data_IF_682441507993
#
_entry.id   IF_682441507993
#
_cell.length_a   1.000
_cell.length_b   1.000
_cell.length_c   1.000
_cell.angle_alpha   90.00
_cell.angle_beta   90.00
_cell.angle_gamma   90.00
#
_symmetry.space_group_name_H-M   'P 1'
#
loop_
_entity.id
_entity.type
_entity.pdbx_description
1 polymer ?
#
# COMPACT_ATOMS: atom_id res chain seq x y z
N UNK A 1 118.49 32.91 -58.80
CA UNK A 1 118.80 32.54 -60.14
C UNK A 1 118.45 34.02 -60.91
N UNK A 2 118.67 35.07 -61.98
CA UNK A 2 120.16 34.62 -61.84
C UNK A 2 119.86 34.04 -63.78
N UNK A 3 120.47 34.66 -64.66
CA UNK A 3 121.09 34.57 -65.94
C UNK A 3 120.59 35.53 -67.38
N UNK A 4 121.45 36.44 -67.54
CA UNK A 4 121.90 36.77 -68.85
C UNK A 4 120.98 38.61 -69.36
N UNK A 5 121.38 39.18 -69.25
CA UNK A 5 123.20 40.15 -69.64
C UNK A 5 123.48 39.72 -71.56
N UNK A 6 123.14 41.09 -72.03
CA UNK A 6 124.18 41.73 -73.26
C UNK A 6 122.60 41.39 -74.27
N UNK A 7 122.90 42.44 -75.40
CA UNK A 7 123.91 43.70 -75.32
C UNK A 7 123.51 44.86 -76.19
N UNK A 8 124.06 46.09 -76.16
CA UNK A 8 123.99 47.21 -77.21
C UNK A 8 124.75 46.98 -78.02
N UNK A 9 124.62 46.87 -79.34
CA UNK A 9 125.11 47.84 -80.62
C UNK A 9 124.34 48.56 -81.33
N UNK A 10 124.98 49.69 -81.97
CA UNK A 10 124.92 50.29 -82.24
C UNK A 10 125.27 50.33 -83.87
N UNK A 11 123.52 50.77 -84.51
CA UNK A 11 123.64 50.63 -86.23
C UNK A 11 123.18 51.73 -86.55
N UNK A 12 124.05 53.43 -87.22
CA UNK A 12 123.53 54.07 -87.34
C UNK A 12 122.78 54.20 -88.90
N UNK A 13 122.03 55.07 -89.08
CA UNK A 13 121.22 55.38 -90.00
C UNK A 13 121.23 54.90 -91.34
N UNK A 14 119.67 54.85 -91.50
CA UNK A 14 118.95 55.12 -93.25
C UNK A 14 117.84 55.96 -93.23
N UNK A 15 117.79 56.73 -93.00
CA UNK A 15 116.62 57.94 -93.82
C UNK A 15 115.85 57.18 -94.67
N UNK A 16 114.64 56.66 -94.56
CA UNK A 16 114.06 56.74 -95.74
C UNK A 16 112.69 56.16 -95.12
N UNK A 17 111.61 57.46 -95.73
CA UNK A 17 110.55 57.69 -95.37
C UNK A 17 109.07 56.59 -95.52
N UNK A 18 108.31 56.11 -94.66
CA UNK A 18 107.43 55.76 -94.81
C UNK A 18 106.56 55.73 -93.63
N UNK A 19 105.67 56.72 -93.34
CA UNK A 19 103.80 56.67 -93.29
C UNK A 19 103.48 57.16 -91.42
N UNK A 20 103.14 57.60 -91.01
CA UNK A 20 102.17 57.72 -89.38
C UNK A 20 100.95 56.90 -89.48
N UNK A 21 100.96 56.08 -90.33
CA UNK A 21 99.28 55.32 -90.02
C UNK A 21 99.80 53.79 -89.60
N UNK A 22 100.84 53.64 -89.43
CA UNK A 22 101.07 51.64 -88.63
C UNK A 22 101.22 51.93 -87.14
N UNK A 23 101.76 53.43 -86.47
CA UNK A 23 101.22 53.60 -84.80
C UNK A 23 100.20 53.93 -84.43
N UNK A 24 99.17 54.81 -85.52
CA UNK A 24 97.60 54.67 -85.51
C UNK A 24 96.43 53.60 -85.23
N UNK A 25 96.86 52.82 -86.08
CA UNK A 25 95.98 51.49 -86.12
C UNK A 25 96.46 50.83 -85.19
N UNK A 26 97.96 50.67 -84.70
CA UNK A 26 97.86 49.94 -83.65
C UNK A 26 97.34 50.51 -81.68
N UNK A 27 97.45 52.00 -82.24
CA UNK A 27 96.85 52.85 -81.07
C UNK A 27 95.26 52.24 -80.73
N UNK A 28 94.65 52.38 -82.45
CA UNK A 28 93.18 51.84 -82.33
C UNK A 28 92.97 50.88 -81.81
N UNK A 29 94.17 50.04 -81.89
CA UNK A 29 93.31 48.43 -81.82
C UNK A 29 93.30 48.26 -80.12
N UNK A 30 94.72 49.34 -79.74
CA UNK A 30 94.93 49.04 -78.14
C UNK A 30 93.90 49.61 -77.53
N UNK A 31 93.19 51.04 -77.96
CA UNK A 31 92.15 51.65 -77.15
C UNK A 31 90.66 50.98 -77.33
N UNK A 32 90.46 50.11 -78.64
CA UNK A 32 89.16 49.26 -78.26
C UNK A 32 88.86 48.09 -77.47
N UNK A 33 90.40 47.33 -77.55
CA UNK A 33 90.82 46.17 -75.88
C UNK A 33 90.45 46.94 -74.62
N UNK A 34 90.93 48.13 -74.73
CA UNK A 34 90.83 48.95 -74.06
C UNK A 34 89.40 49.43 -73.14
N UNK A 35 88.49 49.57 -74.25
CA UNK A 35 87.07 49.69 -73.77
C UNK A 35 86.42 48.19 -73.73
N UNK A 36 86.72 47.39 -74.00
CA UNK A 36 86.37 45.63 -74.22
C UNK A 36 86.77 45.62 -72.76
N UNK A 37 87.79 45.76 -72.27
CA UNK A 37 88.37 45.24 -71.04
C UNK A 37 87.77 46.34 -69.89
N UNK A 38 87.05 47.41 -69.99
CA UNK A 38 86.43 48.31 -69.08
C UNK A 38 84.59 47.68 -69.07
N UNK A 39 84.20 47.45 -70.37
CA UNK A 39 82.78 47.03 -70.71
C UNK A 39 82.89 45.40 -69.55
N UNK A 40 83.95 44.67 -70.43
CA UNK A 40 84.18 43.84 -69.38
C UNK A 40 84.21 43.67 -67.58
N UNK A 41 84.74 44.70 -67.67
CA UNK A 41 84.82 44.61 -65.88
C UNK A 41 83.70 45.38 -65.38
N UNK A 42 83.02 46.09 -65.81
CA UNK A 42 81.08 46.82 -65.43
C UNK A 42 80.33 45.54 -65.88
N UNK A 43 80.74 44.76 -66.66
CA UNK A 43 79.80 43.39 -66.89
C UNK A 43 79.88 42.35 -65.44
N UNK A 44 81.46 42.17 -65.75
CA UNK A 44 81.73 41.33 -63.56
C UNK A 44 81.19 41.84 -62.87
N UNK A 45 81.59 43.27 -62.76
CA UNK A 45 80.62 43.91 -61.26
C UNK A 45 79.27 43.90 -61.18
N UNK A 46 78.46 44.01 -62.52
CA UNK A 46 77.41 43.39 -62.59
C UNK A 46 76.56 42.28 -61.93
N UNK A 47 77.37 41.15 -62.57
CA UNK A 47 77.02 39.97 -62.27
C UNK A 47 77.71 39.54 -61.12
N UNK A 48 78.94 40.37 -60.13
CA UNK A 48 79.42 40.08 -58.75
C UNK A 48 77.56 40.49 -58.20
N UNK A 49 77.00 41.73 -58.31
CA UNK A 49 75.87 42.57 -57.57
C UNK A 49 74.96 41.54 -57.82
N UNK A 50 74.78 40.73 -59.02
CA UNK A 50 73.34 39.80 -58.97
C UNK A 50 73.52 38.78 -58.32
N UNK A 51 74.46 38.12 -58.36
CA UNK A 51 75.16 37.13 -57.50
C UNK A 51 75.01 37.38 -55.85
N UNK A 52 75.26 38.59 -55.53
CA UNK A 52 74.97 38.60 -54.05
C UNK A 52 73.71 39.04 -53.63
N UNK A 53 73.18 40.05 -54.42
CA UNK A 53 71.70 39.75 -54.22
C UNK A 53 70.68 38.19 -54.52
N UNK A 54 71.17 37.35 -55.49
CA UNK A 54 70.46 35.97 -55.38
C UNK A 54 71.17 35.39 -54.35
N UNK A 55 72.41 35.62 -53.58
CA UNK A 55 72.80 34.46 -52.43
C UNK A 55 71.56 34.90 -51.40
N UNK A 56 71.51 36.40 -51.35
CA UNK A 56 70.55 37.17 -50.11
C UNK A 56 69.15 36.51 -50.31
N UNK A 57 68.96 36.30 -51.43
CA UNK A 57 67.32 36.01 -51.76
C UNK A 57 67.26 34.14 -51.22
N UNK A 58 68.45 33.50 -51.21
CA UNK A 58 68.79 32.11 -50.95
C UNK A 58 68.58 31.88 -49.84
N UNK A 59 69.82 33.02 -49.18
CA UNK A 59 69.35 32.90 -47.70
C UNK A 59 68.28 33.47 -47.12
N UNK A 60 67.59 33.89 -47.18
CA UNK A 60 66.01 34.40 -47.47
C UNK A 60 64.90 33.03 -47.12
N UNK A 61 65.15 32.58 -48.24
CA UNK A 61 64.47 31.21 -48.93
C UNK A 61 64.22 30.25 -47.49
N UNK A 62 65.79 29.82 -47.60
CA UNK A 62 66.00 29.06 -46.61
C UNK A 62 65.66 29.24 -45.25
N UNK A 63 65.75 30.39 -44.73
CA UNK A 63 65.19 30.65 -43.51
C UNK A 63 63.99 30.66 -43.26
N UNK A 64 62.90 30.95 -44.43
CA UNK A 64 61.54 30.63 -44.45
C UNK A 64 61.21 29.05 -44.74
N UNK A 65 62.27 28.31 -45.56
CA UNK A 65 61.73 26.72 -45.67
C UNK A 65 61.53 26.17 -44.02
N UNK A 66 62.71 26.62 -43.21
CA UNK A 66 63.30 26.14 -42.22
C UNK A 66 61.85 26.41 -40.74
N UNK A 67 61.04 28.01 -41.38
CA UNK A 67 60.39 27.94 -40.46
C UNK A 67 59.23 27.72 -40.52
N UNK A 68 58.62 27.32 -42.00
CA UNK A 68 57.49 26.69 -42.51
C UNK A 68 57.88 25.09 -41.81
N UNK A 69 58.82 24.50 -41.66
CA UNK A 69 59.04 23.07 -41.46
C UNK A 69 58.84 22.87 -40.05
N UNK A 70 59.19 23.68 -39.14
CA UNK A 70 58.99 23.77 -37.21
C UNK A 70 57.49 24.01 -37.79
N UNK A 71 57.05 25.17 -38.12
CA UNK A 71 55.51 24.95 -38.28
C UNK A 71 54.70 23.55 -38.65
N UNK A 72 55.05 23.40 -39.71
CA UNK A 72 54.53 21.47 -40.18
C UNK A 72 54.75 20.84 -39.01
N UNK A 73 55.80 20.78 -38.47
CA UNK A 73 56.22 19.56 -37.32
C UNK A 73 55.17 20.07 -35.68
N UNK A 74 55.00 21.57 -35.44
CA UNK A 74 54.14 22.12 -34.64
C UNK A 74 52.89 20.96 -35.13
N UNK A 75 52.18 21.42 -36.14
CA UNK A 75 50.77 21.27 -36.78
C UNK A 75 50.52 20.32 -36.47
N UNK A 76 51.48 19.24 -36.56
CA UNK A 76 51.35 17.43 -36.72
C UNK A 76 51.48 16.89 -35.29
N UNK A 77 52.54 17.61 -34.28
CA UNK A 77 52.18 17.27 -33.18
C UNK A 77 50.71 17.46 -32.44
N UNK A 78 50.06 18.77 -32.82
CA UNK A 78 48.40 18.86 -32.21
C UNK A 78 47.93 18.30 -33.09
N UNK A 79 47.88 17.96 -34.56
CA UNK A 79 46.96 16.90 -35.41
C UNK A 79 46.76 15.17 -34.19
N UNK A 80 48.20 14.90 -33.67
CA UNK A 80 48.06 13.19 -33.16
C UNK A 80 47.42 13.73 -31.45
N UNK A 81 47.92 15.19 -31.20
CA UNK A 81 47.09 15.42 -29.72
C UNK A 81 45.56 15.60 -29.74
N UNK A 82 45.26 16.17 -30.94
CA UNK A 82 43.41 16.24 -31.31
C UNK A 82 43.11 14.48 -31.40
N UNK A 83 43.94 13.62 -31.92
CA UNK A 83 43.76 12.83 -32.33
C UNK A 83 43.11 11.49 -31.24
N UNK A 84 44.45 11.83 -29.75
CA UNK A 84 44.37 11.11 -28.54
C UNK A 84 42.72 11.20 -28.05
N UNK A 85 42.39 12.77 -27.86
CA UNK A 85 41.90 13.48 -27.22
C UNK A 85 40.14 12.94 -27.50
N UNK A 86 40.24 12.82 -29.11
CA UNK A 86 38.97 12.58 -29.58
C UNK A 86 38.83 10.87 -29.29
N UNK A 87 39.55 10.22 -29.17
CA UNK A 87 39.51 9.08 -28.89
C UNK A 87 39.35 8.75 -27.41
N UNK A 88 39.53 9.60 -26.39
CA UNK A 88 39.48 9.29 -24.87
C UNK A 88 37.70 9.99 -24.73
N UNK A 89 37.77 11.22 -25.92
CA UNK A 89 36.07 11.63 -25.82
C UNK A 89 34.92 9.95 -26.44
N UNK A 90 35.67 9.55 -27.47
CA UNK A 90 34.65 8.71 -27.45
C UNK A 90 34.58 7.46 -27.15
N UNK A 91 35.21 7.19 -26.19
CA UNK A 91 35.79 6.12 -24.96
C UNK A 91 34.75 6.32 -23.65
N UNK A 92 34.81 7.57 -23.40
CA UNK A 92 33.52 8.31 -22.68
C UNK A 92 32.35 8.85 -22.36
N UNK A 93 32.18 8.81 -24.62
CA UNK A 93 30.39 8.82 -24.97
C UNK A 93 30.15 6.86 -24.59
N UNK A 94 31.26 6.55 -24.90
CA UNK A 94 30.76 4.60 -25.04
C UNK A 94 30.23 4.43 -23.44
N UNK A 95 30.87 4.46 -22.50
CA UNK A 95 30.76 4.64 -21.15
C UNK A 95 29.53 5.31 -20.68
N UNK A 96 29.37 6.05 -20.62
CA UNK A 96 28.13 7.06 -20.61
C UNK A 96 26.77 6.43 -21.24
N UNK A 97 26.93 5.80 -22.43
CA UNK A 97 25.76 5.03 -22.92
C UNK A 97 25.21 3.93 -22.59
N UNK A 98 26.50 3.05 -22.06
CA UNK A 98 25.95 1.83 -21.36
C UNK A 98 25.78 2.23 -20.46
N UNK A 99 26.04 3.46 -19.34
CA UNK A 99 25.13 3.55 -17.86
C UNK A 99 23.95 3.89 -18.03
N UNK A 100 23.91 4.75 -19.05
CA UNK A 100 22.43 5.37 -19.23
C UNK A 100 21.34 4.19 -20.17
N UNK A 101 22.28 2.63 -20.71
CA UNK A 101 21.10 2.11 -20.75
C UNK A 101 20.88 1.20 -19.86
N UNK A 102 21.71 0.94 -18.81
CA UNK A 102 21.61 0.23 -17.57
C UNK A 102 20.47 1.17 -16.33
N UNK A 103 20.77 2.97 -16.31
CA UNK A 103 19.89 3.16 -15.57
C UNK A 103 18.56 3.29 -16.25
N UNK A 104 18.12 2.96 -17.49
CA UNK A 104 17.12 3.21 -18.13
C UNK A 104 16.43 1.60 -17.85
N UNK A 105 16.93 0.76 -17.99
CA UNK A 105 16.71 -1.24 -17.39
C UNK A 105 16.30 -0.88 -15.93
N UNK A 106 17.09 -0.12 -15.23
CA UNK A 106 16.54 -0.32 -13.65
C UNK A 106 15.60 0.49 -13.41
N UNK A 107 15.45 1.93 -14.09
CA UNK A 107 13.99 2.67 -13.56
C UNK A 107 13.01 2.24 -14.86
N UNK A 108 13.57 0.94 -15.33
CA UNK A 108 12.16 0.53 -16.62
C UNK A 108 11.27 -0.46 -15.52
N UNK A 109 11.01 0.03 -14.63
CA UNK A 109 9.15 -0.13 -14.31
C UNK A 109 8.95 -1.09 -14.02
N UNK A 110 9.93 -1.89 -13.66
CA UNK A 110 9.88 -3.60 -13.03
C UNK A 110 9.25 -3.66 -11.97
N UNK A 111 10.22 -2.91 -11.46
CA UNK A 111 9.97 -2.89 -9.68
C UNK A 111 8.91 -1.84 -9.29
N UNK A 112 8.19 -0.82 -9.85
CA UNK A 112 7.27 0.20 -9.86
C UNK A 112 6.19 -0.51 -9.79
N UNK A 113 5.91 -1.70 -11.22
CA UNK A 113 4.87 -2.85 -11.41
C UNK A 113 4.33 -3.60 -10.47
N UNK A 114 5.97 -4.36 -10.06
CA UNK A 114 6.06 -5.21 -9.06
C UNK A 114 5.40 -4.93 -7.72
N UNK A 115 5.65 -3.83 -6.99
CA UNK A 115 5.43 -3.15 -5.70
C UNK A 115 3.96 -2.47 -6.41
N UNK A 116 3.34 -2.13 -7.22
CA UNK A 116 2.01 -1.81 -8.38
C UNK A 116 0.83 -3.47 -7.84
N UNK A 117 1.86 -4.52 -8.57
CA UNK A 117 1.23 -5.64 -8.43
C UNK A 117 0.56 -5.86 -6.93
N UNK A 118 1.64 -5.92 -6.00
CA UNK A 118 1.60 -5.78 -4.95
C UNK A 118 0.91 -5.51 -3.91
N UNK A 119 0.64 -4.29 -3.79
CA UNK A 119 -0.50 -3.04 -3.06
C UNK A 119 -1.98 -3.67 -4.21
N UNK A 120 -2.08 -3.76 -5.05
CA UNK A 120 -3.33 -4.43 -5.45
C UNK A 120 -3.88 -5.79 -4.31
N UNK A 121 -2.68 -6.64 -4.78
CA UNK A 121 -2.94 -7.95 -4.06
C UNK A 121 -3.61 -8.02 -2.79
N UNK A 122 -2.58 -6.72 -1.89
CA UNK A 122 -3.02 -6.50 -0.40
C UNK A 122 -4.48 -5.89 -0.47
N UNK A 123 -4.75 -4.82 -1.13
CA UNK A 123 -5.80 -4.15 -1.39
C UNK A 123 -7.14 -5.12 -1.62
N UNK A 124 -7.05 -6.17 -2.26
CA UNK A 124 -7.94 -7.21 -2.24
C UNK A 124 -8.24 -7.82 -1.29
N UNK A 125 -6.88 -8.38 -0.64
CA UNK A 125 -7.22 -9.09 0.55
C UNK A 125 -7.96 -8.54 1.78
N UNK A 126 -7.13 -7.54 1.52
CA UNK A 126 -7.68 -6.55 2.89
C UNK A 126 -9.31 -6.37 2.86
N UNK A 127 -9.58 -6.01 1.62
CA UNK A 127 -11.31 -5.91 0.80
C UNK A 127 -12.27 -7.21 1.42
N UNK A 128 -11.50 -8.73 0.98
CA UNK A 128 -12.00 -9.89 1.27
C UNK A 128 -11.96 -10.12 3.21
N UNK A 129 -10.99 -9.47 3.85
CA UNK A 129 -10.95 -9.81 5.49
C UNK A 129 -11.89 -8.68 5.82
N UNK A 130 -12.10 -7.64 5.73
CA UNK A 130 -13.12 -6.58 5.79
C UNK A 130 -14.77 -7.12 5.40
N UNK A 131 -15.21 -7.94 3.81
CA UNK A 131 -16.25 -8.55 4.08
C UNK A 131 -16.50 -9.69 5.01
N UNK A 132 -15.34 -10.43 5.11
CA UNK A 132 -15.32 -11.30 5.88
C UNK A 132 -16.19 -11.13 7.30
N UNK A 133 -15.05 -10.13 8.08
CA UNK A 133 -15.42 -9.40 8.97
C UNK A 133 -16.78 -9.27 9.54
N UNK A 134 -17.51 -8.48 8.39
CA UNK A 134 -18.96 -7.87 8.41
C UNK A 134 -19.85 -8.90 8.52
N UNK A 135 -19.75 -10.52 7.67
CA UNK A 135 -20.41 -11.46 7.93
C UNK A 135 -20.40 -11.82 9.58
N UNK A 136 -19.26 -11.65 9.95
CA UNK A 136 -18.87 -12.80 11.45
C UNK A 136 -19.70 -11.45 12.22
N UNK A 137 -19.08 -10.10 12.28
CA UNK A 137 -20.07 -9.43 13.09
C UNK A 137 -21.54 -9.47 13.17
N UNK A 138 -22.53 -9.62 11.93
CA UNK A 138 -23.82 -9.74 11.66
C UNK A 138 -24.37 -11.27 12.33
N UNK A 139 -23.41 -12.22 12.12
CA UNK A 139 -23.77 -13.98 12.78
C UNK A 139 -23.77 -13.43 14.43
N UNK A 140 -22.73 -12.78 14.94
CA UNK A 140 -22.60 -12.51 16.22
C UNK A 140 -23.69 -11.36 16.65
N UNK A 141 -24.19 -10.67 16.04
CA UNK A 141 -25.33 -9.61 16.43
C UNK A 141 -26.60 -10.93 16.47
N UNK A 142 -27.04 -12.21 15.80
CA UNK A 142 -27.99 -12.94 15.49
C UNK A 142 -27.50 -13.73 16.82
N UNK A 143 -26.45 -14.56 17.42
CA UNK A 143 -26.70 -15.05 18.37
C UNK A 143 -26.82 -14.30 19.60
N UNK A 144 -26.17 -13.14 19.59
CA UNK A 144 -26.58 -12.30 21.28
C UNK A 144 -28.12 -12.10 21.12
N UNK A 145 -28.73 -11.92 19.89
CA UNK A 145 -30.80 -11.73 19.90
C UNK A 145 -30.82 -12.59 20.77
N UNK A 146 -30.60 -14.16 19.97
CA UNK A 146 -31.10 -15.47 20.62
C UNK A 146 -30.90 -15.28 21.82
N UNK A 147 -29.65 -15.61 22.29
CA UNK A 147 -29.36 -15.41 23.56
C UNK A 147 -29.96 -14.89 24.49
N UNK A 148 -30.61 -13.06 24.31
CA UNK A 148 -31.17 -12.75 25.49
C UNK A 148 -32.58 -13.00 25.28
N UNK A 149 -33.71 -13.24 23.85
CA UNK A 149 -34.41 -13.68 23.90
C UNK A 149 -34.88 -15.39 25.06
N UNK A 150 -33.57 -16.35 24.78
CA UNK A 150 -33.82 -17.92 25.79
C UNK A 150 -33.78 -17.16 27.29
N UNK A 151 -32.46 -15.88 27.43
CA UNK A 151 -32.71 -16.07 28.77
C UNK A 151 -34.46 -14.98 29.48
N UNK A 152 -35.00 -14.55 28.57
CA UNK A 152 -36.33 -13.71 28.87
C UNK A 152 -37.11 -15.46 28.86
N UNK A 153 -37.15 -16.44 28.27
CA UNK A 153 -37.57 -17.27 28.53
C UNK A 153 -37.60 -18.13 29.74
N UNK A 154 -36.14 -18.04 30.03
CA UNK A 154 -35.72 -19.00 31.13
C UNK A 154 -36.20 -18.21 32.34
N UNK A 155 -36.47 -17.30 32.46
CA UNK A 155 -36.73 -15.87 33.54
C UNK A 155 -38.25 -16.08 33.46
N UNK A 156 -39.07 -16.32 32.81
CA UNK A 156 -40.65 -16.61 32.57
C UNK A 156 -40.98 -17.76 33.21
N UNK A 157 -40.41 -18.90 32.40
CA UNK A 157 -40.40 -20.02 33.36
C UNK A 157 -39.79 -20.27 34.52
N UNK A 158 -38.89 -19.68 34.90
CA UNK A 158 -38.24 -19.87 36.39
C UNK A 158 -39.45 -19.34 37.67
N UNK A 159 -39.95 -17.68 36.94
CA UNK A 159 -41.08 -17.34 37.66
C UNK A 159 -42.23 -18.40 37.67
N UNK A 160 -42.78 -19.07 36.51
CA UNK A 160 -44.01 -19.80 36.65
C UNK A 160 -43.76 -21.02 37.44
N UNK A 161 -42.33 -21.64 37.66
CA UNK A 161 -42.01 -23.00 38.48
C UNK A 161 -42.37 -22.26 39.98
N UNK A 162 -41.41 -20.90 40.19
CA UNK A 162 -41.95 -20.62 41.60
C UNK A 162 -43.10 -20.34 42.22
N UNK A 163 -44.37 -20.30 40.84
CA UNK A 163 -45.44 -19.79 41.68
C UNK A 163 -45.76 -21.42 41.64
N UNK A 164 -45.50 -22.37 40.85
CA UNK A 164 -45.78 -23.38 41.07
C UNK A 164 -45.68 -24.61 42.33
N UNK A 165 -44.09 -24.43 43.04
CA UNK A 165 -44.07 -24.67 43.89
C UNK A 165 -44.60 -23.95 45.14
N UNK A 166 -45.16 -22.79 45.09
CA UNK A 166 -45.80 -22.20 46.54
C UNK A 166 -47.27 -22.73 46.21
N UNK A 167 -47.47 -23.23 45.20
CA UNK A 167 -48.57 -23.64 45.06
C UNK A 167 -49.37 -25.42 45.75
N UNK A 168 -47.85 -25.68 45.18
CA UNK A 168 -47.53 -27.59 45.72
C UNK A 168 -47.60 -27.35 47.47
N UNK A 169 -47.13 -26.05 48.00
CA UNK A 169 -47.15 -26.08 49.16
C UNK A 169 -48.09 -26.00 49.61
N UNK A 170 -48.79 -24.95 49.62
CA UNK A 170 -50.23 -24.78 49.73
C UNK A 170 -51.02 -26.07 50.45
N UNK A 171 -50.96 -26.60 48.85
CA UNK A 171 -51.89 -28.09 48.74
C UNK A 171 -51.68 -29.06 49.76
N UNK A 172 -50.64 -29.24 49.47
CA UNK A 172 -49.77 -29.83 50.95
C UNK A 172 -49.95 -29.64 52.54
N UNK A 173 -49.77 -28.34 52.76
CA UNK A 173 -50.50 -27.70 53.92
C UNK A 173 -52.23 -28.29 54.03
N UNK A 174 -53.35 -28.05 52.99
CA UNK A 174 -54.25 -28.03 53.05
C UNK A 174 -54.61 -29.92 52.98
N UNK A 175 -53.65 -30.98 52.72
CA UNK A 175 -53.90 -32.17 52.41
C UNK A 175 -53.81 -32.77 54.17
N UNK A 176 -52.65 -32.12 54.26
CA UNK A 176 -52.19 -32.11 56.32
C UNK A 176 -53.39 -31.94 57.10
N UNK A 177 -53.67 -30.48 56.68
CA UNK A 177 -55.42 -30.11 57.31
C UNK A 177 -56.79 -31.26 57.17
N UNK A 178 -56.98 -31.74 55.89
CA UNK A 178 -57.95 -32.61 55.64
C UNK A 178 -57.68 -33.81 56.90
N UNK A 179 -56.83 -34.38 56.27
CA UNK A 179 -56.01 -35.58 57.50
C UNK A 179 -56.15 -35.32 59.10
N UNK A 180 -56.15 -34.69 59.52
CA UNK A 180 -56.57 -33.92 61.04
C UNK A 180 -58.52 -33.78 61.25
N UNK A 181 -58.57 -33.36 60.32
CA UNK A 181 -60.55 -33.49 60.66
C UNK A 181 -60.75 -34.79 60.55
N UNK A 182 -60.31 -35.68 59.11
CA UNK A 182 -60.97 -36.47 59.19
C UNK A 182 -60.20 -37.70 60.57
N UNK A 183 -59.42 -37.40 61.25
CA UNK A 183 -58.65 -38.24 62.73
C UNK A 183 -59.91 -37.93 63.63
N UNK A 184 -60.12 -36.79 63.52
CA UNK A 184 -61.31 -35.95 64.59
C UNK A 184 -62.75 -36.53 64.67
N UNK A 185 -63.14 -36.44 63.05
CA UNK A 185 -64.65 -37.19 62.72
C UNK A 185 -64.38 -39.17 62.69
N UNK A 186 -63.21 -39.18 62.83
CA UNK A 186 -63.35 -40.99 63.14
C UNK A 186 -63.72 -40.99 64.50
N UNK A 187 -62.64 -40.09 65.34
CA UNK A 187 -62.93 -40.48 66.59
C UNK A 187 -64.39 -39.98 67.30
N UNK A 188 -64.87 -38.97 66.85
CA UNK A 188 -66.10 -38.70 66.90
C UNK A 188 -66.99 -40.11 66.38
N UNK A 189 -67.21 -40.53 65.08
CA UNK A 189 -67.65 -41.26 64.98
C UNK A 189 -67.64 -43.13 66.04
N UNK A 190 -66.07 -42.98 66.11
CA UNK A 190 -65.87 -44.31 67.46
C UNK A 190 -66.82 -43.53 68.62
N UNK A 191 -67.10 -42.49 69.29
CA UNK A 191 -67.59 -42.32 70.43
C UNK A 191 -69.12 -42.48 70.35
N UNK A 192 -70.01 -42.26 68.71
CA UNK A 192 -71.06 -41.86 68.94
C UNK A 192 -71.31 -43.50 68.61
N UNK A 193 -70.61 -44.60 68.49
CA UNK A 193 -70.77 -45.79 68.13
C UNK A 193 -71.07 -46.80 69.56
N UNK A 194 -69.83 -46.15 70.23
CA UNK A 194 -69.92 -46.71 71.60
C UNK A 194 -71.02 -46.14 72.35
N UNK A 195 -71.36 -44.81 72.25
CA UNK A 195 -72.70 -44.58 73.15
C UNK A 195 -74.37 -45.32 72.50
N UNK A 196 -74.28 -45.20 71.13
CA UNK A 196 -75.64 -46.35 70.94
C UNK A 196 -75.50 -47.14 71.26
N UNK A 197 -74.27 -48.31 71.29
CA UNK A 197 -74.13 -49.50 71.87
C UNK A 197 -74.43 -49.30 73.06
N UNK A 198 -74.32 -48.48 74.19
CA UNK A 198 -74.72 -48.04 75.67
C UNK A 198 -76.29 -47.57 75.46
N UNK A 199 -76.53 -47.44 74.33
CA UNK A 199 -78.07 -46.52 74.86
C UNK A 199 -79.09 -47.71 74.53
N UNK A 200 -78.84 -49.06 73.86
CA UNK A 200 -79.66 -50.27 73.43
C UNK A 200 -79.48 -51.33 74.82
N UNK A 201 -79.47 -50.23 76.40
CA UNK A 201 -79.69 -51.22 77.55
C UNK A 201 -80.27 -49.99 78.36
N UNK A 202 -80.66 -48.96 78.47
CA UNK A 202 -81.19 -47.81 79.33
C UNK A 202 -82.54 -47.49 78.70
N UNK A 203 -83.97 -48.02 79.35
CA UNK A 203 -85.52 -47.70 79.52
C UNK A 203 -85.62 -45.85 79.02
N UNK A 204 -84.96 -45.06 78.92
CA UNK A 204 -84.53 -43.67 78.96
C UNK A 204 -84.93 -42.94 77.46
N UNK A 205 -85.87 -43.23 77.25
CA UNK A 205 -86.55 -43.09 75.44
C UNK A 205 -87.16 -41.61 75.60
N UNK A 206 -87.01 -40.55 76.48
CA UNK A 206 -87.18 -39.41 76.46
C UNK A 206 -85.44 -38.64 75.94
N UNK A 207 -84.47 -39.13 76.88
CA UNK A 207 -83.23 -38.86 76.44
C UNK A 207 -82.64 -39.29 74.66
N UNK A 208 -83.26 -40.16 74.72
CA UNK A 208 -82.90 -40.84 73.16
C UNK A 208 -83.54 -39.49 72.21
N UNK A 209 -84.76 -39.24 72.34
CA UNK A 209 -85.35 -38.22 71.20
C UNK A 209 -84.56 -37.00 71.66
N UNK A 210 -83.90 -36.77 72.48
CA UNK A 210 -83.31 -35.23 72.79
C UNK A 210 -82.32 -35.26 72.72
N UNK A 211 -80.98 -36.26 72.39
CA UNK A 211 -80.37 -36.91 71.61
C UNK A 211 -80.14 -36.40 70.26
N UNK A 212 -81.47 -37.66 69.62
CA UNK A 212 -81.79 -37.50 68.15
C UNK A 212 -82.15 -36.36 67.62
N UNK A 213 -82.44 -35.17 68.54
CA UNK A 213 -83.27 -33.95 68.01
C UNK A 213 -81.84 -33.12 67.84
N UNK A 214 -81.10 -32.72 68.59
CA UNK A 214 -79.74 -32.52 68.93
C UNK A 214 -78.51 -32.92 67.80
N UNK A 215 -78.47 -33.92 67.44
CA UNK A 215 -78.19 -34.24 66.01
C UNK A 215 -79.05 -33.67 64.98
N UNK A 216 -80.36 -33.75 64.74
CA UNK A 216 -80.79 -33.72 63.98
C UNK A 216 -80.31 -32.35 63.63
N UNK A 217 -80.67 -31.41 64.46
CA UNK A 217 -80.84 -29.66 64.29
C UNK A 217 -79.24 -29.44 64.28
N UNK A 218 -78.10 -30.32 64.81
CA UNK A 218 -76.58 -30.04 64.15
C UNK A 218 -76.34 -30.64 62.75
N UNK A 219 -76.89 -31.76 62.40
CA UNK A 219 -77.16 -32.04 61.04
C UNK A 219 -77.64 -31.07 60.17
N UNK A 220 -78.85 -30.11 60.49
CA UNK A 220 -79.46 -29.47 59.87
C UNK A 220 -78.61 -27.69 59.72
N UNK A 221 -78.27 -27.80 60.43
CA UNK A 221 -76.74 -26.79 60.77
C UNK A 221 -75.76 -26.90 59.86
N UNK A 222 -75.18 -28.45 59.60
CA UNK A 222 -74.04 -28.29 59.11
C UNK A 222 -75.01 -28.51 57.60
N UNK A 223 -75.76 -28.98 57.13
CA UNK A 223 -76.54 -29.15 56.24
C UNK A 223 -76.51 -27.44 55.36
N UNK A 224 -76.97 -26.20 55.78
CA UNK A 224 -77.17 -24.88 55.92
C UNK A 224 -75.90 -24.46 55.35
N UNK A 225 -74.68 -24.88 56.37
CA UNK A 225 -73.05 -24.08 56.18
C UNK A 225 -72.80 -24.50 54.71
N UNK A 226 -72.95 -25.72 54.49
CA UNK A 226 -72.75 -26.41 53.22
C UNK A 226 -73.18 -25.78 52.27
N UNK A 227 -74.50 -25.78 52.29
CA UNK A 227 -74.87 -24.83 51.30
C UNK A 227 -74.57 -23.73 50.94
N UNK A 228 -74.31 -22.98 51.97
CA UNK A 228 -74.06 -21.54 51.53
C UNK A 228 -72.44 -21.66 50.84
N UNK A 229 -71.79 -21.81 51.65
CA UNK A 229 -70.48 -22.53 50.78
C UNK A 229 -70.55 -22.83 49.77
N UNK A 230 -71.62 -23.57 49.17
CA UNK A 230 -71.86 -24.40 47.59
C UNK A 230 -71.76 -23.02 46.49
N UNK A 231 -72.99 -22.17 47.62
CA UNK A 231 -73.06 -20.99 46.63
C UNK A 231 -72.00 -20.19 46.55
N UNK A 232 -71.04 -19.90 47.23
CA UNK A 232 -70.05 -19.01 46.91
C UNK A 232 -69.23 -19.45 46.53
N UNK A 233 -69.10 -20.81 46.48
CA UNK A 233 -67.91 -21.42 45.02
C UNK A 233 -68.74 -21.06 44.12
N UNK A 234 -69.92 -21.33 43.58
CA UNK A 234 -70.69 -21.15 42.49
C UNK A 234 -70.16 -19.71 41.81
N UNK A 235 -70.40 -19.00 42.63
CA UNK A 235 -70.21 -17.53 42.29
C UNK A 235 -68.73 -17.08 41.98
N UNK A 236 -67.70 -18.01 42.80
CA UNK A 236 -66.35 -17.52 42.75
C UNK A 236 -66.41 -18.44 41.05
N UNK A 237 -66.84 -19.24 40.97
CA UNK A 237 -66.61 -19.62 39.36
C UNK A 237 -66.97 -19.35 38.39
N UNK A 238 -67.93 -18.38 38.14
CA UNK A 238 -68.27 -17.57 37.45
C UNK A 238 -67.79 -16.95 37.39
N UNK A 239 -66.96 -15.78 38.20
CA UNK A 239 -66.16 -15.17 37.97
C UNK A 239 -65.00 -15.58 37.29
N UNK A 240 -64.03 -16.74 37.70
CA UNK A 240 -62.74 -17.17 37.24
C UNK A 240 -63.08 -17.16 35.76
N UNK A 241 -64.63 -17.78 35.49
CA UNK A 241 -64.77 -17.98 33.64
C UNK A 241 -64.77 -16.93 32.63
N UNK A 242 -65.41 -15.71 33.57
CA UNK A 242 -65.28 -14.48 32.94
C UNK A 242 -63.74 -13.84 33.03
N UNK A 243 -63.30 -14.13 34.18
CA UNK A 243 -61.34 -13.12 33.61
C UNK A 243 -60.99 -14.58 33.16
N UNK A 244 -60.88 -15.83 32.72
CA UNK A 244 -60.34 -16.54 31.62
C UNK A 244 -61.00 -16.04 30.59
N UNK A 245 -62.20 -15.37 29.98
CA UNK A 245 -63.07 -15.65 28.72
C UNK A 245 -62.24 -13.97 28.10
N UNK A 246 -62.18 -13.25 29.08
CA UNK A 246 -61.14 -11.74 29.47
C UNK A 246 -60.12 -12.13 28.49
N UNK A 247 -59.23 -13.08 29.75
CA UNK A 247 -57.73 -12.87 29.44
C UNK A 247 -57.45 -14.07 27.64
N UNK A 248 -58.65 -14.89 27.69
CA UNK A 248 -58.49 -15.30 26.00
C UNK A 248 -58.48 -14.43 25.00
N UNK A 249 -59.57 -13.76 25.36
CA UNK A 249 -60.18 -12.08 24.43
C UNK A 249 -58.84 -11.07 24.27
N UNK A 250 -57.63 -10.96 25.34
CA UNK A 250 -56.90 -10.36 25.65
C UNK A 250 -55.48 -10.99 24.01
N UNK A 251 -55.04 -12.13 24.39
CA UNK A 251 -54.19 -13.04 23.69
C UNK A 251 -54.80 -13.37 22.69
N UNK A 252 -56.29 -13.50 22.34
CA UNK A 252 -56.62 -13.41 20.64
C UNK A 252 -56.03 -12.11 20.27
N UNK A 253 -56.37 -10.89 20.41
CA UNK A 253 -56.37 -9.06 20.17
C UNK A 253 -54.78 -9.34 20.01
N UNK A 254 -53.75 -9.64 20.84
CA UNK A 254 -52.22 -9.57 20.73
C UNK A 254 -51.61 -10.74 19.75
N UNK A 255 -52.06 -11.94 19.58
CA UNK A 255 -51.97 -12.61 18.28
C UNK A 255 -52.53 -11.82 16.99
N UNK A 256 -54.06 -11.03 17.00
CA UNK A 256 -53.64 -10.76 15.91
C UNK A 256 -52.96 -9.13 15.14
N UNK A 257 -52.66 -8.60 16.56
CA UNK A 257 -51.68 -7.70 16.93
C UNK A 257 -50.30 -8.08 15.76
N UNK A 258 -49.62 -9.22 16.19
CA UNK A 258 -48.39 -9.72 16.26
C UNK A 258 -48.22 -10.34 14.79
N UNK A 259 -49.30 -10.68 14.49
CA UNK A 259 -49.84 -11.43 12.92
C UNK A 259 -50.12 -10.24 11.86
N UNK A 260 -50.38 -8.91 12.60
CA UNK A 260 -50.29 -8.06 11.22
C UNK A 260 -49.13 -7.29 11.05
N UNK A 261 -48.37 -7.07 12.61
CA UNK A 261 -46.95 -6.36 12.68
C UNK A 261 -46.00 -7.68 11.93
N UNK A 262 -46.32 -8.56 11.68
CA UNK A 262 -44.96 -9.31 10.55
C UNK A 262 -45.85 -9.43 9.16
N UNK A 263 -46.81 -8.76 8.68
CA UNK A 263 -46.94 -8.84 7.42
C UNK A 263 -46.72 -7.52 6.92
N UNK A 264 -45.95 -6.50 7.57
CA UNK A 264 -45.71 -5.10 7.36
C UNK A 264 -44.43 -5.22 7.72
N UNK A 265 -43.63 -5.91 7.49
CA UNK A 265 -42.08 -5.89 7.38
C UNK A 265 -41.90 -7.06 5.73
#
# INVERSE_FOLDING_TARGET
MGLFGRSKKDIEEKIEESTPVQTEKESHEISDLRKEIQDAAVMLESYSHELEKTKTELEAVTAEAKALREEAESARSDIQAMKTERELVQKQIKSAKEELELLKSQYSQTEIDQVKRQINEVKEELSKICYAKEIEVTELESIRSTINSAKEELEKITKSRENQEREIEALEAQKEMKKKEIFLSKKELEFIETQLASVGRNEDTKKIVEAAGAVAASINAKYEATRKELEIVKIALARTKEEYEESRKEIESLKNKSSAKNMTV
#
